data_IF_241901490308
#
_entry.id   IF_241901490308
#
_cell.length_a   1.000
_cell.length_b   1.000
_cell.length_c   1.000
_cell.angle_alpha   90.00
_cell.angle_beta   90.00
_cell.angle_gamma   90.00
#
_symmetry.space_group_name_H-M   'P 1'
#
loop_
_entity.id
_entity.type
_entity.pdbx_description
1 polymer ?
#
# COMPACT_ATOMS: atom_id res chain seq x y z
N UNK A 1 -22.09 -1.35 -16.49
CA UNK A 1 -20.74 -1.80 -16.80
C UNK A 1 -19.52 -1.38 -15.67
N UNK A 2 -18.41 -2.55 -15.11
CA UNK A 2 -17.83 -1.79 -14.14
C UNK A 2 -16.49 -1.74 -14.82
N UNK A 3 -15.72 -0.35 -14.29
CA UNK A 3 -14.81 -0.13 -14.71
C UNK A 3 -13.46 -0.53 -13.45
N UNK A 4 -12.54 -1.30 -14.18
CA UNK A 4 -11.77 -2.19 -13.00
C UNK A 4 -10.52 -1.50 -13.65
N UNK A 5 -9.41 -1.04 -12.65
CA UNK A 5 -7.77 -0.72 -12.74
C UNK A 5 -7.63 -1.90 -12.24
N UNK A 6 -6.66 -2.82 -12.95
CA UNK A 6 -5.75 -4.12 -12.40
C UNK A 6 -4.67 -4.08 -12.34
N UNK A 7 -4.31 -2.73 -12.50
CA UNK A 7 -2.77 -2.94 -12.30
C UNK A 7 -2.07 -1.21 -11.71
N UNK A 8 -2.42 -1.29 -10.59
CA UNK A 8 -2.19 -0.63 -9.68
C UNK A 8 -1.33 -0.56 -8.87
N UNK A 9 -0.48 -0.30 -7.49
CA UNK A 9 0.06 -0.04 -6.84
C UNK A 9 0.15 0.96 -4.87
N UNK A 10 0.04 0.29 -4.33
CA UNK A 10 0.27 1.37 -3.67
C UNK A 10 1.30 2.63 -3.57
N UNK A 11 0.80 4.26 -2.91
CA UNK A 11 1.50 4.94 -3.15
C UNK A 11 2.74 5.12 -3.22
N UNK A 12 3.45 5.95 -3.74
CA UNK A 12 5.25 5.62 -4.03
C UNK A 12 6.31 6.84 -3.65
N UNK A 13 5.14 8.03 -2.49
CA UNK A 13 5.51 9.38 -2.29
C UNK A 13 6.66 9.51 -1.60
N UNK A 14 7.13 10.44 -1.88
CA UNK A 14 8.65 10.87 -1.68
C UNK A 14 9.82 10.06 -3.33
N UNK A 15 9.23 9.99 -3.97
CA UNK A 15 9.70 9.52 -4.92
C UNK A 15 9.55 10.36 -6.59
N UNK A 16 10.58 11.37 -6.48
CA UNK A 16 10.25 12.81 -7.73
C UNK A 16 9.50 12.03 -9.18
N UNK A 17 10.49 10.73 -9.58
CA UNK A 17 10.15 10.42 -10.71
C UNK A 17 8.64 10.04 -10.93
N UNK A 18 7.97 9.49 -9.87
CA UNK A 18 7.06 8.68 -9.64
C UNK A 18 5.92 9.20 -9.38
N UNK A 19 6.03 9.94 -7.51
CA UNK A 19 5.05 9.87 -6.93
C UNK A 19 5.30 11.42 -6.09
N UNK A 20 5.90 12.75 -6.90
CA UNK A 20 6.21 13.68 -6.12
C UNK A 20 5.75 14.56 -5.10
N UNK A 21 4.53 13.49 -4.15
CA UNK A 21 3.87 14.03 -3.08
C UNK A 21 5.40 13.83 -1.91
N UNK A 22 4.98 14.42 -1.19
CA UNK A 22 5.91 14.44 0.38
C UNK A 22 5.69 13.19 1.22
N UNK A 23 6.90 12.11 1.59
CA UNK A 23 6.43 10.76 2.00
C UNK A 23 6.81 11.66 3.60
N UNK A 24 5.86 10.91 4.75
CA UNK A 24 5.70 10.76 5.71
C UNK A 24 6.04 9.68 6.36
N UNK A 25 6.94 9.41 7.70
CA UNK A 25 7.18 8.23 8.23
C UNK A 25 6.12 8.36 9.64
N UNK A 26 5.33 7.44 9.63
CA UNK A 26 4.49 7.56 10.60
C UNK A 26 5.14 6.99 12.29
N UNK A 27 4.88 8.48 12.86
CA UNK A 27 5.59 8.60 14.77
C UNK A 27 4.84 7.61 15.63
N UNK A 28 3.87 7.13 15.28
CA UNK A 28 3.03 5.80 16.17
C UNK A 28 2.20 5.12 15.41
N UNK A 29 1.65 3.66 15.77
CA UNK A 29 0.54 3.04 15.00
C UNK A 29 -0.43 3.86 14.89
N UNK A 30 -0.85 4.79 15.74
CA UNK A 30 -2.22 5.87 15.37
C UNK A 30 -2.01 6.46 14.18
N UNK A 31 -0.46 6.78 13.61
CA UNK A 31 -0.27 7.99 12.95
C UNK A 31 -0.09 6.97 12.01
N UNK A 32 0.01 5.97 11.94
CA UNK A 32 0.22 4.73 10.68
C UNK A 32 -0.99 4.73 10.14
N UNK A 33 -2.04 4.60 10.76
CA UNK A 33 -3.38 4.34 10.21
C UNK A 33 -3.92 5.66 9.56
N UNK A 34 -3.78 6.81 10.53
CA UNK A 34 -4.44 8.55 9.69
C UNK A 34 -3.68 8.52 8.47
N UNK A 35 -2.19 7.90 8.45
CA UNK A 35 -1.82 8.10 6.70
C UNK A 35 -2.34 7.23 5.74
N UNK A 36 -2.63 6.13 6.35
CA UNK A 36 -3.18 4.87 5.55
C UNK A 36 -4.83 5.88 4.90
N UNK A 37 -5.38 6.42 6.09
CA UNK A 37 -6.85 7.06 5.79
C UNK A 37 -6.72 7.94 4.91
N UNK A 38 -5.71 8.84 5.21
CA UNK A 38 -5.13 10.01 4.41
C UNK A 38 -4.87 9.56 2.56
N UNK A 39 -3.98 8.24 2.59
CA UNK A 39 -3.84 8.04 0.80
C UNK A 39 -4.83 7.64 0.24
N UNK A 40 -5.32 6.81 1.48
CA UNK A 40 -6.59 5.88 0.68
C UNK A 40 -8.02 7.15 0.43
N UNK A 41 -8.10 8.38 0.76
CA UNK A 41 -8.77 9.23 0.26
C UNK A 41 -8.38 9.72 -1.22
N UNK A 42 -6.88 9.79 -1.25
CA UNK A 42 -6.56 10.53 -2.06
C UNK A 42 -6.96 9.81 -4.00
N UNK A 43 -7.25 8.35 -3.18
CA UNK A 43 -7.10 7.48 -4.26
C UNK A 43 -8.30 7.28 -4.69
N UNK A 44 -9.71 7.08 -3.81
CA UNK A 44 -10.67 7.36 -3.73
C UNK A 44 -11.24 8.71 -5.24
N UNK A 45 -10.50 9.64 -4.61
CA UNK A 45 -11.04 11.03 -5.00
C UNK A 45 -10.77 10.56 -6.48
N UNK A 46 -9.17 10.15 -7.06
CA UNK A 46 -8.72 9.70 -7.92
C UNK A 46 -9.70 8.87 -9.42
N UNK A 47 -9.79 7.79 -8.14
CA UNK A 47 -10.77 7.02 -8.83
C UNK A 47 -12.39 7.40 -9.23
N UNK A 48 -12.99 8.68 -8.29
CA UNK A 48 -14.42 8.85 -8.69
C UNK A 48 -13.91 9.87 -9.71
N UNK A 49 -13.10 11.07 -9.65
CA UNK A 49 -12.56 11.42 -11.35
C UNK A 49 -12.50 10.64 -13.06
N UNK A 50 -11.76 9.20 -12.22
CA UNK A 50 -11.74 8.90 -13.26
C UNK A 50 -13.05 7.92 -13.59
N UNK A 51 -13.79 7.48 -13.20
CA UNK A 51 -14.80 6.71 -12.98
C UNK A 51 -14.46 5.58 -13.14
N UNK A 52 -13.50 5.09 -11.91
CA UNK A 52 -13.09 3.85 -12.13
C UNK A 52 -13.89 3.28 -10.57
N UNK A 53 -14.64 1.90 -10.61
CA UNK A 53 -15.20 1.63 -9.37
C UNK A 53 -14.34 0.91 -8.36
N UNK A 54 -13.36 0.39 -9.14
CA UNK A 54 -12.89 -0.78 -8.67
C UNK A 54 -11.20 -0.62 -8.90
N UNK A 55 -10.33 -1.04 -7.96
CA UNK A 55 -8.76 -0.81 -7.91
C UNK A 55 -7.93 -2.12 -7.71
N UNK A 56 -7.41 -3.01 -8.24
CA UNK A 56 -6.93 -3.70 -7.74
C UNK A 56 -5.16 -3.64 -7.62
N UNK A 57 -4.82 -3.74 -6.55
CA UNK A 57 -3.59 -3.33 -5.66
C UNK A 57 -2.68 -5.08 -5.90
N UNK A 58 -1.23 -4.29 -6.24
CA UNK A 58 -0.73 -5.10 -6.35
C UNK A 58 0.57 -4.86 -5.26
N UNK A 59 0.68 -6.13 -4.64
CA UNK A 59 1.65 -5.73 -3.47
C UNK A 59 3.01 -5.71 -4.23
N UNK A 60 4.28 -4.91 -3.87
CA UNK A 60 5.29 -4.64 -4.21
C UNK A 60 6.18 -6.10 -4.17
N UNK A 61 7.27 -6.80 -4.75
CA UNK A 61 8.13 -7.94 -4.47
C UNK A 61 8.39 -7.47 -2.95
N UNK A 62 9.27 -8.42 -2.12
CA UNK A 62 9.36 -8.38 -0.76
C UNK A 62 11.01 -7.81 -0.85
N UNK A 63 11.51 -8.13 -2.16
CA UNK A 63 13.12 -7.79 -1.72
C UNK A 63 13.21 -6.47 -2.55
N UNK A 64 12.10 -5.73 -2.85
CA UNK A 64 12.33 -4.60 -3.33
C UNK A 64 11.24 -2.97 -2.50
N UNK A 65 10.39 -3.67 -1.99
CA UNK A 65 9.39 -2.69 -0.98
C UNK A 65 10.12 -1.60 -0.11
N UNK A 66 11.05 -2.09 0.50
CA UNK A 66 11.73 -1.39 1.04
C UNK A 66 12.54 0.30 0.27
N UNK A 67 12.54 0.16 -0.82
CA UNK A 67 12.40 1.17 -1.78
C UNK A 67 11.56 1.37 -1.82
N UNK A 68 10.46 2.58 -2.06
CA UNK A 68 9.15 3.17 -1.46
C UNK A 68 8.85 2.89 0.19
N UNK A 69 9.40 2.81 0.66
CA UNK A 69 8.98 3.21 2.48
C UNK A 69 8.43 2.23 2.98
N UNK A 70 8.20 0.78 2.36
CA UNK A 70 6.98 -0.03 3.03
C UNK A 70 8.47 -1.14 3.89
N UNK A 71 7.49 -1.37 5.35
CA UNK A 71 8.09 -1.74 6.11
C UNK A 71 10.11 -1.50 6.92
N UNK A 72 9.74 -0.03 6.71
CA UNK A 72 11.07 0.73 7.12
C UNK A 72 10.55 0.57 8.45
N UNK A 73 11.60 0.57 9.40
CA UNK A 73 11.48 0.47 10.53
C UNK A 73 12.22 1.98 11.32
N UNK A 74 11.93 3.11 11.92
CA UNK A 74 12.51 3.86 12.77
C UNK A 74 12.60 3.76 14.27
N UNK A 75 13.96 3.69 14.28
CA UNK A 75 15.06 3.37 15.72
C UNK A 75 14.50 4.27 17.11
N UNK A 76 14.15 5.25 16.11
CA UNK A 76 13.77 6.67 17.51
C UNK A 76 12.51 6.60 18.00
N UNK A 77 11.32 5.68 17.29
CA UNK A 77 9.82 5.58 17.87
C UNK A 77 9.75 4.75 17.83
N UNK A 78 10.60 3.59 17.40
CA UNK A 78 10.09 2.21 17.65
C UNK A 78 9.29 1.60 16.70
N UNK A 79 8.94 2.64 15.37
CA UNK A 79 8.03 2.03 14.87
C UNK A 79 8.29 1.41 13.36
N UNK A 80 6.90 0.49 13.24
CA UNK A 80 7.70 0.31 11.33
C UNK A 80 6.25 0.47 10.63
N UNK A 81 6.85 1.36 9.31
CA UNK A 81 5.43 1.24 8.30
C UNK A 81 4.91 0.20 8.11
N UNK A 82 3.88 0.28 7.39
CA UNK A 82 3.30 -0.69 7.27
C UNK A 82 3.94 -1.55 5.74
N UNK A 83 4.18 -2.72 5.39
CA UNK A 83 4.55 -3.57 4.27
C UNK A 83 3.19 -3.39 3.24
N UNK A 84 3.74 -3.44 1.90
CA UNK A 84 2.56 -3.11 1.12
C UNK A 84 1.43 -4.29 0.97
N UNK A 85 2.01 -5.65 1.58
CA UNK A 85 1.27 -6.46 1.84
C UNK A 85 -0.26 -5.81 3.03
N UNK A 86 0.45 -5.32 4.17
CA UNK A 86 -0.12 -4.87 4.76
C UNK A 86 -1.06 -4.21 5.16
N UNK A 87 -0.54 -2.90 3.64
CA UNK A 87 -1.25 -2.00 3.56
C UNK A 87 -2.63 -2.10 2.65
N UNK A 88 -2.43 -2.91 1.71
CA UNK A 88 -3.45 -3.66 0.85
C UNK A 88 -4.27 -4.20 1.68
N UNK A 89 -3.79 -4.94 2.65
CA UNK A 89 -4.98 -5.95 3.31
C UNK A 89 -5.70 -4.61 4.40
N UNK A 90 -5.37 -3.64 5.02
CA UNK A 90 -6.04 -2.79 5.60
C UNK A 90 -6.74 -1.94 4.53
N UNK A 91 -6.51 -1.24 3.46
CA UNK A 91 -6.99 -0.82 2.49
C UNK A 91 -8.51 -1.69 1.73
N UNK A 92 -8.19 -2.57 1.27
CA UNK A 92 -9.32 -3.52 0.95
C UNK A 92 -10.31 -3.76 2.51
N UNK A 93 -9.69 -3.83 3.61
CA UNK A 93 -11.01 -3.96 4.55
C UNK A 93 -11.67 -2.98 4.97
N UNK A 94 -10.91 -1.81 4.74
CA UNK A 94 -11.59 -0.32 4.97
C UNK A 94 -12.50 -0.11 3.86
N UNK A 95 -12.06 -0.37 2.37
CA UNK A 95 -13.07 0.26 1.76
C UNK A 95 -13.35 -1.10 0.53
N UNK A 96 -14.14 -2.47 1.28
CA UNK A 96 -14.74 -3.31 0.73
C UNK A 96 -15.56 -2.85 -0.83
N UNK A 97 -14.68 -3.70 -1.67
CA UNK A 97 -15.72 -3.51 -3.11
C UNK A 97 -15.12 -2.58 -3.96
N UNK A 98 -14.29 -1.66 -3.41
CA UNK A 98 -13.80 -0.50 -3.82
C UNK A 98 -12.36 -0.44 -4.41
N UNK A 99 -11.51 -2.11 -3.22
CA UNK A 99 -10.46 -2.22 -3.26
C UNK A 99 -10.30 -3.58 -3.73
N UNK A 100 -9.61 -4.20 -4.23
CA UNK A 100 -9.01 -5.83 -4.28
C UNK A 100 -7.34 -5.71 -4.39
N UNK A 101 -6.68 -7.16 -3.72
CA UNK A 101 -5.37 -7.09 -3.64
C UNK A 101 -5.24 -8.47 -4.31
N UNK A 102 -3.63 -8.10 -4.66
CA UNK A 102 -2.82 -9.33 -5.15
C UNK A 102 -1.68 -9.68 -4.26
N UNK A 103 -1.54 -10.75 -3.84
CA UNK A 103 -0.28 -11.15 -3.17
C UNK A 103 1.11 -11.09 -3.80
N UNK A 104 2.11 -9.89 -4.18
CA UNK A 104 3.36 -10.67 -4.86
C UNK A 104 4.04 -11.63 -4.14
N UNK A 105 4.57 -12.38 -4.22
CA UNK A 105 5.33 -13.59 -3.53
C UNK A 105 6.14 -13.77 -4.48
N UNK A 106 7.90 -13.68 -3.57
CA UNK A 106 9.10 -13.81 -4.09
C UNK A 106 9.34 -15.81 -4.37
N UNK A 107 9.02 -16.34 -5.42
CA UNK A 107 8.43 -17.93 -5.24
C UNK A 107 10.44 -18.72 -5.04
N UNK A 108 11.34 -17.93 -5.06
CA UNK A 108 12.47 -18.09 -4.58
C UNK A 108 12.82 -18.12 -3.25
N UNK A 109 12.23 -17.25 -2.06
CA UNK A 109 12.21 -17.10 -0.81
C UNK A 109 11.59 -17.97 -0.28
N UNK A 110 12.64 -19.09 1.32
CA UNK A 110 11.94 -20.09 1.86
C UNK A 110 11.09 -19.34 2.32
N UNK A 111 9.86 -20.26 2.23
CA UNK A 111 8.69 -19.61 2.92
C UNK A 111 8.12 -18.61 2.51
N UNK A 112 8.00 -18.16 1.52
CA UNK A 112 7.12 -17.14 0.77
C UNK A 112 5.67 -17.58 0.30
N UNK A 113 4.95 -18.84 0.71
CA UNK A 113 3.73 -19.00 0.74
C UNK A 113 3.26 -18.29 2.34
N UNK A 114 3.70 -17.67 3.49
CA UNK A 114 3.50 -17.56 4.71
C UNK A 114 3.59 -15.90 4.67
N UNK A 115 3.91 -15.28 4.09
CA UNK A 115 3.40 -13.62 4.16
C UNK A 115 2.64 -13.02 3.86
N UNK A 116 1.25 -13.77 3.72
CA UNK A 116 -0.27 -13.12 3.90
C UNK A 116 -0.87 -13.30 4.69
N UNK A 117 -0.46 -13.46 5.67
CA UNK A 117 -1.42 -14.18 7.33
C UNK A 117 -0.92 -13.79 8.35
N UNK A 118 0.06 -12.36 8.30
CA UNK A 118 0.48 -11.69 9.51
C UNK A 118 0.53 -10.17 9.31
#
# INVERSE_FOLDING_TARGET
>A
MKVIDCHAHPPRKGYPAIDPRPYIFPQSDEDRDVLLEREARELLADMDNYQVDQKIMLAFPPDMEHEFHYGEFNAKTGVTSYTSHQWISRLVKRYPGRFAGFACLNPLEPGARRSWNA
#
